data_IF_380263130107
#
_entry.id   IF_380263130107
#
_cell.length_a   1.000
_cell.length_b   1.000
_cell.length_c   1.000
_cell.angle_alpha   90.00
_cell.angle_beta   90.00
_cell.angle_gamma   90.00
#
_symmetry.space_group_name_H-M   'P 1'
#
loop_
_entity.id
_entity.type
_entity.pdbx_description
1 polymer ?
#
# COMPACT_ATOMS: atom_id res chain seq x y z
N UNK A 1 -56.11 -63.57 -4.28
CA UNK A 1 -54.89 -62.62 -5.59
C UNK A 1 -54.23 -61.48 -4.25
N UNK A 2 -53.12 -61.22 -4.28
CA UNK A 2 -52.54 -60.35 -3.45
C UNK A 2 -52.06 -59.21 -5.06
N UNK A 3 -52.32 -58.03 -4.41
CA UNK A 3 -51.95 -56.69 -5.00
C UNK A 3 -51.18 -56.01 -4.32
N UNK A 4 -49.86 -56.45 -4.38
CA UNK A 4 -48.69 -55.49 -3.51
C UNK A 4 -48.66 -54.17 -4.23
N UNK A 5 -47.84 -53.38 -3.78
CA UNK A 5 -46.86 -51.98 -4.48
C UNK A 5 -47.80 -51.00 -4.27
N UNK A 6 -47.89 -50.00 -3.35
CA UNK A 6 -47.46 -48.69 -3.62
C UNK A 6 -45.41 -48.23 -2.89
N UNK A 7 -45.06 -48.04 -4.16
CA UNK A 7 -43.78 -47.36 -3.67
C UNK A 7 -43.27 -46.05 -2.99
N UNK A 8 -42.63 -46.10 -1.81
CA UNK A 8 -42.71 -44.82 -1.33
C UNK A 8 -41.40 -44.16 -1.64
N UNK A 9 -41.55 -42.90 -1.30
CA UNK A 9 -40.76 -41.67 -1.64
C UNK A 9 -39.04 -41.98 -1.92
N UNK A 10 -38.43 -41.55 -3.22
CA UNK A 10 -36.85 -41.13 -3.17
C UNK A 10 -36.75 -39.70 -2.23
N UNK A 11 -36.35 -39.19 -1.41
CA UNK A 11 -36.01 -37.81 -0.94
C UNK A 11 -35.12 -37.08 -1.55
N UNK A 12 -35.02 -35.77 -1.76
CA UNK A 12 -34.40 -34.84 -1.93
C UNK A 12 -33.07 -34.70 -1.35
N UNK A 13 -31.90 -35.19 -1.22
CA UNK A 13 -30.93 -34.69 -0.07
C UNK A 13 -30.46 -33.59 -0.94
N UNK A 14 -30.63 -32.38 0.08
CA UNK A 14 -30.29 -31.19 -0.19
C UNK A 14 -28.83 -31.39 0.93
N UNK A 15 -27.98 -31.53 0.42
CA UNK A 15 -26.87 -31.31 0.91
C UNK A 15 -26.22 -30.11 1.17
N UNK A 16 -26.61 -29.42 2.29
CA UNK A 16 -26.32 -27.99 2.94
C UNK A 16 -24.74 -28.13 2.82
N UNK A 17 -23.79 -27.89 1.68
CA UNK A 17 -22.20 -27.76 2.45
C UNK A 17 -22.10 -26.10 3.10
N UNK A 18 -22.41 -26.16 4.30
CA UNK A 18 -21.81 -25.27 5.25
C UNK A 18 -20.58 -25.02 4.93
N UNK A 19 -19.95 -24.33 4.23
CA UNK A 19 -18.70 -24.30 4.05
C UNK A 19 -18.39 -23.03 5.20
N UNK A 20 -17.76 -22.96 6.38
CA UNK A 20 -16.92 -22.33 6.87
C UNK A 20 -16.17 -21.02 5.72
N UNK A 21 -16.48 -20.06 5.49
CA UNK A 21 -15.74 -18.87 5.53
C UNK A 21 -14.96 -18.61 6.42
N UNK A 22 -14.01 -18.80 6.40
CA UNK A 22 -12.97 -18.23 7.21
C UNK A 22 -12.83 -16.92 6.16
N UNK A 23 -13.48 -15.65 7.37
CA UNK A 23 -12.91 -14.32 6.99
C UNK A 23 -11.74 -14.44 7.04
N UNK A 24 -10.73 -14.17 5.37
CA UNK A 24 -9.66 -13.25 6.10
C UNK A 24 -9.70 -11.95 6.45
N UNK A 25 -8.88 -11.73 7.41
CA UNK A 25 -9.14 -10.68 7.80
C UNK A 25 -7.92 -9.78 7.67
N UNK A 26 -7.93 -8.78 6.83
CA UNK A 26 -6.51 -8.10 6.16
C UNK A 26 -5.44 -7.54 7.48
N UNK A 27 -4.85 -7.65 7.30
CA UNK A 27 -3.71 -7.44 8.55
C UNK A 27 -3.06 -5.81 8.15
N UNK A 28 -3.17 -5.17 8.78
CA UNK A 28 -1.73 -3.94 8.69
C UNK A 28 -0.50 -4.37 8.12
N UNK A 29 -0.04 -4.13 7.28
CA UNK A 29 1.29 -4.59 7.01
C UNK A 29 2.34 -3.38 7.29
N UNK A 30 3.72 -3.47 7.89
CA UNK A 30 4.42 -2.60 8.20
C UNK A 30 5.96 -2.43 7.26
N UNK A 31 6.19 -1.40 6.22
CA UNK A 31 7.59 -1.33 5.81
C UNK A 31 8.87 -0.86 6.83
N UNK A 32 10.06 -1.06 6.57
CA UNK A 32 11.11 -0.48 6.95
C UNK A 32 11.26 -0.22 5.91
N UNK A 33 11.98 1.36 5.75
CA UNK A 33 12.22 1.51 4.75
C UNK A 33 13.44 2.79 5.02
N UNK A 34 14.39 2.63 3.31
CA UNK A 34 15.67 3.47 3.04
C UNK A 34 15.23 3.73 1.99
N UNK A 35 15.13 4.95 2.15
CA UNK A 35 14.68 6.08 1.06
C UNK A 35 16.28 6.73 0.24
N UNK A 36 16.57 6.55 -1.06
CA UNK A 36 17.71 6.96 -1.15
C UNK A 36 17.58 8.47 -2.35
N UNK A 37 18.04 9.31 -2.34
CA UNK A 37 17.86 10.36 -3.54
C UNK A 37 18.83 10.05 -5.08
N UNK A 38 20.22 9.10 -4.72
CA UNK A 38 20.38 8.40 -5.59
C UNK A 38 19.76 7.47 -6.37
N UNK A 39 18.35 6.67 -5.60
CA UNK A 39 17.31 5.86 -6.60
C UNK A 39 16.49 7.16 -7.43
N UNK A 40 16.50 7.87 -7.36
CA UNK A 40 15.58 8.61 -8.01
C UNK A 40 15.74 8.60 -9.66
N UNK A 41 15.02 8.14 -10.75
CA UNK A 41 15.41 8.25 -11.76
C UNK A 41 14.98 9.37 -12.53
N UNK A 42 15.40 9.71 -13.64
CA UNK A 42 15.08 10.97 -14.65
C UNK A 42 13.90 10.58 -15.54
N UNK A 43 13.75 11.56 -16.55
CA UNK A 43 12.46 11.18 -17.70
C UNK A 43 12.75 10.46 -18.33
N UNK A 44 14.74 10.13 -19.02
CA UNK A 44 14.73 9.19 -19.28
C UNK A 44 15.58 7.62 -18.62
N UNK A 45 15.05 7.67 -17.38
CA UNK A 45 15.60 6.50 -17.09
C UNK A 45 16.70 6.57 -16.25
N UNK A 46 17.75 7.58 -16.00
CA UNK A 46 18.75 7.56 -15.37
C UNK A 46 18.61 7.62 -14.16
N UNK A 47 19.50 6.69 -12.77
CA UNK A 47 19.26 7.16 -11.54
C UNK A 47 20.39 8.20 -11.45
N UNK A 48 19.98 8.99 -9.89
CA UNK A 48 20.45 10.16 -9.03
C UNK A 48 20.37 11.25 -9.56
N UNK A 49 18.98 11.27 -10.31
CA UNK A 49 18.35 12.44 -10.45
C UNK A 49 17.52 12.99 -9.48
N UNK A 50 17.72 12.56 -8.14
CA UNK A 50 17.30 13.23 -7.41
C UNK A 50 18.15 13.93 -5.98
N UNK A 51 18.40 13.75 -5.24
CA UNK A 51 19.81 14.37 -4.09
C UNK A 51 20.65 13.17 -4.18
N UNK A 52 21.71 12.87 -4.47
CA UNK A 52 22.41 12.20 -4.36
C UNK A 52 23.41 11.50 -3.07
N UNK A 53 23.22 12.23 -2.09
CA UNK A 53 23.55 11.83 -0.69
C UNK A 53 22.17 11.71 0.30
N UNK A 54 21.21 12.29 -0.60
CA UNK A 54 19.49 12.62 0.41
C UNK A 54 19.21 10.81 1.11
N UNK A 55 19.29 11.36 2.57
CA UNK A 55 18.76 10.03 2.75
C UNK A 55 17.55 9.97 3.58
N UNK A 56 16.45 8.70 3.97
CA UNK A 56 14.86 8.77 4.70
C UNK A 56 15.15 7.77 5.21
N UNK A 57 14.78 7.22 6.31
CA UNK A 57 14.62 5.82 7.14
C UNK A 57 13.49 5.97 7.65
N UNK A 58 12.73 5.10 8.10
CA UNK A 58 11.56 5.02 8.51
C UNK A 58 10.16 4.02 8.38
N UNK A 59 9.46 4.12 9.01
CA UNK A 59 8.57 2.72 8.81
C UNK A 59 7.21 3.64 8.19
N UNK A 60 6.53 2.74 6.78
CA UNK A 60 4.98 3.14 6.61
C UNK A 60 4.32 1.83 6.75
N UNK A 61 3.19 2.12 7.42
CA UNK A 61 2.18 1.27 7.34
C UNK A 61 1.05 1.43 6.56
N UNK A 62 0.77 0.29 6.14
CA UNK A 62 -0.91 -0.41 5.48
C UNK A 62 -1.71 -0.92 5.79
N UNK A 63 -2.85 -0.16 6.50
CA UNK A 63 -3.86 -0.84 6.76
C UNK A 63 -4.92 -0.79 6.41
N UNK A 64 -5.62 -2.23 5.52
CA UNK A 64 -6.57 -1.90 4.61
C UNK A 64 -7.64 -2.24 5.48
N UNK A 65 -7.72 -2.15 6.57
CA UNK A 65 -8.98 -2.48 7.77
C UNK A 65 -9.53 -0.95 8.25
N UNK A 66 -8.70 0.14 8.40
CA UNK A 66 -9.26 1.46 8.64
C UNK A 66 -8.82 2.57 7.52
N UNK A 67 -8.42 1.69 6.81
CA UNK A 67 -8.05 2.37 4.97
C UNK A 67 -6.74 3.82 6.17
N UNK A 68 -6.24 3.39 5.84
CA UNK A 68 -4.99 4.33 6.55
C UNK A 68 -3.89 3.88 6.02
N UNK A 69 -3.11 5.02 5.70
CA UNK A 69 -1.68 4.83 5.61
C UNK A 69 -0.89 5.68 6.62
N UNK A 70 0.48 4.94 7.44
CA UNK A 70 0.93 5.85 8.77
C UNK A 70 2.16 6.31 8.26
N UNK A 71 2.83 6.93 8.56
CA UNK A 71 4.52 6.99 8.18
C UNK A 71 5.03 7.84 9.32
N UNK A 72 6.50 7.47 9.66
CA UNK A 72 7.65 8.15 10.10
C UNK A 72 8.56 7.83 10.00
N UNK A 73 9.22 8.89 9.18
CA UNK A 73 10.51 8.57 8.40
C UNK A 73 11.61 9.96 8.87
N UNK A 74 12.67 9.72 9.47
CA UNK A 74 13.87 11.10 9.65
C UNK A 74 14.77 10.88 8.46
N UNK A 75 14.74 12.02 7.64
CA UNK A 75 15.60 12.22 6.52
C UNK A 75 16.91 13.12 6.84
N UNK A 76 17.89 13.07 6.15
CA UNK A 76 18.87 13.71 6.14
C UNK A 76 19.64 14.23 4.95
N UNK A 77 20.20 15.49 5.18
CA UNK A 77 21.19 15.60 3.36
C UNK A 77 20.22 16.30 2.60
N UNK A 78 18.78 16.91 2.55
CA UNK A 78 18.12 17.41 1.64
C UNK A 78 18.26 18.57 1.42
N UNK A 79 18.85 18.88 -0.20
CA UNK A 79 19.36 20.35 -0.84
C UNK A 79 18.24 21.22 -1.05
N UNK A 80 18.50 22.15 -1.05
CA UNK A 80 17.31 23.18 -1.67
C UNK A 80 17.10 24.21 0.03
N UNK A 81 15.74 24.76 -0.41
CA UNK A 81 15.14 25.70 0.62
C UNK A 81 14.12 25.37 1.41
N UNK A 82 13.37 24.34 1.34
CA UNK A 82 12.50 23.56 1.77
C UNK A 82 11.69 22.17 1.13
N UNK A 83 11.67 21.34 1.77
CA UNK A 83 11.10 19.99 1.41
C UNK A 83 9.61 19.93 0.58
N UNK A 84 9.89 19.93 -0.93
CA UNK A 84 8.73 20.47 -1.48
C UNK A 84 7.58 18.87 -2.15
N UNK A 85 7.58 17.63 -1.31
CA UNK A 85 6.72 16.50 -1.69
C UNK A 85 7.03 15.23 -0.81
N UNK A 86 6.34 14.68 -0.28
CA UNK A 86 6.66 13.25 -0.35
C UNK A 86 5.13 12.30 -0.25
N UNK A 87 5.53 11.16 -0.46
CA UNK A 87 4.52 10.04 -1.81
C UNK A 87 5.26 9.30 -1.79
N UNK A 88 4.41 8.76 -2.65
CA UNK A 88 4.54 6.89 -3.09
C UNK A 88 4.05 7.42 -4.48
N UNK A 89 4.65 6.35 -5.40
CA UNK A 89 4.47 6.42 -6.46
C UNK A 89 3.51 5.06 -7.21
N UNK A 90 3.37 5.02 -8.06
CA UNK A 90 2.60 3.92 -9.03
C UNK A 90 3.49 2.69 -9.17
N UNK A 91 3.32 1.71 -9.29
CA UNK A 91 3.94 0.10 -9.93
C UNK A 91 5.18 0.87 -11.41
N UNK A 92 6.47 0.75 -11.02
CA UNK A 92 7.29 0.91 -12.03
C UNK A 92 8.94 -0.02 -11.58
N UNK A 93 9.57 0.21 -12.27
CA UNK A 93 11.05 -0.83 -12.58
C UNK A 93 11.41 0.57 -11.97
N UNK A 94 13.06 0.19 -11.59
CA UNK A 94 13.33 1.45 -10.80
C UNK A 94 14.23 2.57 -11.47
N UNK A 95 14.46 1.84 -12.97
CA UNK A 95 14.68 3.18 -14.02
C UNK A 95 13.21 3.87 -14.76
N UNK A 96 12.19 3.83 -13.98
CA UNK A 96 11.14 4.08 -14.28
C UNK A 96 10.71 5.38 -13.82
N UNK A 97 10.15 6.54 -14.13
CA UNK A 97 9.29 7.39 -13.53
C UNK A 97 8.26 7.31 -14.04
N UNK A 98 7.17 7.60 -13.09
CA UNK A 98 5.71 7.10 -12.84
C UNK A 98 4.89 8.21 -11.84
N UNK A 99 3.88 8.56 -12.39
CA UNK A 99 3.01 9.50 -11.25
C UNK A 99 2.81 8.73 -9.61
N UNK A 100 2.72 10.03 -9.31
CA UNK A 100 2.42 9.55 -8.11
C UNK A 100 1.09 8.75 -7.19
N UNK A 101 1.12 7.67 -6.68
CA UNK A 101 -0.13 7.14 -6.43
C UNK A 101 -0.74 7.18 -4.91
N UNK A 102 0.04 7.37 -4.06
CA UNK A 102 -0.71 8.25 -2.42
C UNK A 102 0.57 9.46 -2.37
N UNK A 103 -0.31 10.59 -2.17
CA UNK A 103 0.08 12.13 -1.29
C UNK A 103 0.38 11.59 -0.21
N UNK A 104 1.31 11.91 0.99
CA UNK A 104 1.49 11.77 1.96
C UNK A 104 2.25 13.28 2.14
N UNK A 105 1.15 14.30 3.44
CA UNK A 105 1.42 15.34 3.55
C UNK A 105 2.32 15.32 4.67
N UNK A 106 3.18 16.98 4.22
CA UNK A 106 4.07 17.26 5.13
C UNK A 106 3.88 17.38 6.03
N UNK A 107 4.83 17.37 7.52
CA UNK A 107 4.54 17.25 8.27
C UNK A 107 5.41 18.38 9.12
N UNK A 108 6.75 18.76 8.14
CA UNK A 108 7.86 19.48 8.25
C UNK A 108 8.50 20.11 6.71
N UNK A 109 9.02 21.39 6.26
CA UNK A 109 9.60 21.64 5.05
C UNK A 109 10.77 21.76 5.64
N UNK A 110 11.69 21.84 6.77
CA UNK A 110 13.10 21.85 7.06
C UNK A 110 13.84 21.17 6.31
N UNK A 111 14.91 21.76 6.00
CA UNK A 111 16.51 20.96 4.89
C UNK A 111 17.25 22.16 6.10
N UNK A 112 18.49 20.97 6.47
CA UNK A 112 18.95 19.27 5.20
C UNK A 112 18.54 18.28 6.06
N UNK A 113 17.86 18.16 7.30
CA UNK A 113 17.33 17.28 8.16
C UNK A 113 16.28 17.34 9.09
N UNK A 114 15.65 16.44 9.30
CA UNK A 114 14.08 16.36 9.95
C UNK A 114 13.48 14.98 10.00
N UNK A 115 11.96 15.41 10.21
CA UNK A 115 11.03 14.10 10.37
C UNK A 115 9.84 14.36 9.52
N UNK A 116 9.24 13.36 8.79
CA UNK A 116 7.87 13.50 8.26
C UNK A 116 7.28 12.47 9.15
N UNK A 117 5.96 12.87 9.81
CA UNK A 117 5.17 12.30 10.61
C UNK A 117 3.60 12.33 9.92
N UNK A 118 3.25 11.24 9.78
CA UNK A 118 1.66 11.24 9.78
C UNK A 118 0.27 10.57 9.12
N UNK A 119 -0.23 10.45 9.36
CA UNK A 119 -1.45 9.39 8.66
C UNK A 119 -2.45 10.45 7.36
N UNK A 120 -2.83 9.44 6.29
CA UNK A 120 -3.14 9.37 4.99
C UNK A 120 -4.15 8.61 5.67
N UNK A 121 -5.71 9.17 5.48
CA UNK A 121 -7.07 8.35 5.64
C UNK A 121 -7.93 8.89 4.52
N UNK A 122 -9.16 8.24 3.99
CA UNK A 122 -9.92 8.66 3.28
C UNK A 122 -10.10 9.97 2.86
N UNK A 123 -10.20 10.73 3.71
CA UNK A 123 -10.89 12.29 3.80
C UNK A 123 -9.34 13.01 3.16
N UNK A 124 -8.28 12.46 3.05
CA UNK A 124 -7.81 12.71 2.50
C UNK A 124 -7.43 12.28 0.79
N UNK A 125 -7.88 11.30 0.66
CA UNK A 125 -7.77 10.52 -0.77
C UNK A 125 -9.23 9.56 -0.56
N UNK A 126 -9.78 10.14 -1.44
CA UNK A 126 -11.11 8.83 -1.78
C UNK A 126 -10.67 7.88 -2.32
N UNK A 127 -10.01 7.38 -3.06
CA UNK A 127 -9.70 6.18 -3.13
C UNK A 127 -8.64 5.16 -2.39
N UNK A 128 -8.04 5.90 -1.28
CA UNK A 128 -7.03 5.29 -0.46
C UNK A 128 -7.26 3.62 -0.76
N UNK A 129 -8.01 3.12 0.09
CA UNK A 129 -8.27 2.47 0.51
C UNK A 129 -8.35 0.97 -0.83
N UNK A 130 -8.73 1.49 -1.98
CA UNK A 130 -8.01 0.53 -3.50
C UNK A 130 -6.68 0.87 -3.71
N UNK A 131 -5.94 1.54 -3.41
CA UNK A 131 -4.98 2.31 -3.29
C UNK A 131 -3.57 1.25 -2.49
N UNK A 132 -4.17 1.28 -1.34
CA UNK A 132 -3.41 0.41 -0.19
C UNK A 132 -3.44 -1.26 -0.95
N UNK A 133 -4.84 -1.31 -1.07
CA UNK A 133 -5.02 -2.78 -1.76
C UNK A 133 -4.04 -2.90 -2.98
N UNK A 134 -4.14 -2.23 -3.72
CA UNK A 134 -3.00 -2.50 -5.37
C UNK A 134 -1.51 -2.48 -4.72
N UNK A 135 -0.77 -1.87 -3.40
CA UNK A 135 0.50 -1.52 -3.26
C UNK A 135 0.66 -3.04 -2.09
N UNK A 136 -0.40 -3.80 -1.35
CA UNK A 136 -0.45 -5.01 -0.63
C UNK A 136 -0.47 -6.05 -1.44
N UNK A 137 -1.27 -6.16 -3.26
CA UNK A 137 -0.87 -7.48 -3.90
C UNK A 137 -0.23 -7.34 -4.30
N UNK A 138 0.96 -5.96 -4.46
CA UNK A 138 2.18 -6.67 -5.07
C UNK A 138 3.53 -5.63 -4.54
N UNK A 139 3.95 -5.49 -3.66
CA UNK A 139 4.42 -4.78 -3.07
C UNK A 139 6.15 -4.60 -3.38
N UNK A 140 6.27 -5.84 -4.44
CA UNK A 140 7.66 -5.24 -4.72
C UNK A 140 7.90 -4.57 -6.01
N UNK A 141 6.76 -4.24 -6.66
CA UNK A 141 6.36 -3.40 -7.60
C UNK A 141 6.53 -1.71 -7.19
N UNK A 142 6.70 -1.42 -6.12
CA UNK A 142 6.77 -0.38 -5.77
C UNK A 142 7.87 0.03 -4.83
#
# INVERSE_FOLDING_TARGET
>A
MRKCTSRLLVGVAVVWLLGCVATASAQTVTFNLTLLGANEPDGAGNLGAGDPDGIATGILALNPVADTVDYNFTYSNINGTAISGFHIHGPATPTQNVGVLIGLPLSSTAVPNGTQVGQVTVANDANLSAKIDQVLANPTAY
#
